data_IF_235142404405
#
_entry.id   IF_235142404405
#
_cell.length_a   1.000
_cell.length_b   1.000
_cell.length_c   1.000
_cell.angle_alpha   90.00
_cell.angle_beta   90.00
_cell.angle_gamma   90.00
#
_symmetry.space_group_name_H-M   'P 1'
#
loop_
_entity.id
_entity.type
_entity.pdbx_description
1 polymer ?
#
# COMPACT_ATOMS: atom_id res chain seq x y z
N UNK A 1 5.88 -15.97 70.43
CA UNK A 1 6.98 -15.52 69.52
C UNK A 1 7.45 -16.42 68.56
N UNK A 2 6.87 -15.90 66.87
CA UNK A 2 6.27 -16.14 65.94
C UNK A 2 7.95 -17.30 65.96
N UNK A 3 7.65 -18.69 65.36
CA UNK A 3 9.09 -19.41 65.06
C UNK A 3 9.77 -19.10 64.01
N UNK A 4 11.44 -19.01 63.82
CA UNK A 4 12.24 -18.57 62.55
C UNK A 4 11.46 -19.11 61.07
N UNK A 5 10.61 -20.15 61.18
CA UNK A 5 10.30 -21.07 59.75
C UNK A 5 8.76 -20.28 59.66
N UNK A 6 8.22 -19.28 60.71
CA UNK A 6 7.11 -18.54 60.03
C UNK A 6 7.36 -17.42 59.34
N UNK A 7 8.81 -16.67 60.00
CA UNK A 7 9.22 -15.84 59.35
C UNK A 7 9.83 -15.78 57.81
N UNK A 8 10.56 -17.27 57.76
CA UNK A 8 11.15 -17.87 56.17
C UNK A 8 9.98 -17.76 55.82
N UNK A 9 8.79 -18.22 55.82
CA UNK A 9 7.74 -18.85 54.84
C UNK A 9 6.78 -17.21 54.75
N UNK A 10 6.53 -16.05 55.41
CA UNK A 10 6.34 -15.11 54.83
C UNK A 10 6.99 -14.07 53.96
N UNK A 11 8.40 -14.32 54.38
CA UNK A 11 9.61 -13.62 53.32
C UNK A 11 9.81 -14.14 51.82
N UNK A 12 9.42 -15.72 51.89
CA UNK A 12 9.30 -16.38 50.51
C UNK A 12 7.89 -16.14 49.92
N UNK A 13 6.82 -16.19 50.56
CA UNK A 13 5.58 -15.30 49.87
C UNK A 13 5.73 -13.92 49.89
N UNK A 14 6.27 -13.08 50.64
CA UNK A 14 6.52 -11.66 49.97
C UNK A 14 6.83 -11.69 48.69
N UNK A 15 8.37 -12.43 48.58
CA UNK A 15 9.09 -12.49 47.42
C UNK A 15 8.55 -12.62 46.27
N UNK A 16 7.83 -13.33 46.19
CA UNK A 16 6.89 -14.54 45.12
C UNK A 16 5.87 -13.44 44.45
N UNK A 17 5.04 -12.72 45.44
CA UNK A 17 4.33 -12.09 45.34
C UNK A 17 4.77 -10.44 44.67
N UNK A 18 5.84 -9.79 44.92
CA UNK A 18 6.98 -9.25 44.20
C UNK A 18 7.51 -9.56 42.79
N UNK A 19 7.14 -10.74 42.83
CA UNK A 19 8.30 -11.25 41.33
C UNK A 19 6.62 -11.65 40.55
N UNK A 20 5.20 -11.74 41.10
CA UNK A 20 4.29 -11.68 40.02
C UNK A 20 3.67 -10.52 39.75
N UNK A 21 4.32 -9.09 40.32
CA UNK A 21 3.80 -8.31 40.34
C UNK A 21 4.61 -7.30 39.50
N UNK A 22 5.98 -7.86 39.38
CA UNK A 22 7.44 -7.62 38.24
C UNK A 22 6.76 -8.08 36.64
N UNK A 23 6.02 -9.18 37.05
CA UNK A 23 5.79 -9.99 35.77
C UNK A 23 4.49 -9.93 35.05
N UNK A 24 3.93 -9.06 35.37
CA UNK A 24 2.43 -8.50 35.05
C UNK A 24 2.26 -6.86 35.02
N UNK A 25 3.90 -6.08 34.96
CA UNK A 25 3.54 -5.01 34.38
C UNK A 25 4.06 -4.77 32.64
N UNK A 26 4.15 -6.48 31.90
CA UNK A 26 4.13 -6.36 30.50
C UNK A 26 2.65 -6.28 30.07
N UNK A 27 2.11 -5.00 30.43
CA UNK A 27 1.04 -4.78 29.48
C UNK A 27 1.47 -4.69 27.98
N UNK A 28 0.75 -5.59 27.08
CA UNK A 28 0.98 -5.70 25.56
C UNK A 28 1.47 -3.76 25.00
N UNK A 29 2.62 -3.25 24.96
CA UNK A 29 2.74 -2.07 24.10
C UNK A 29 2.37 -2.69 22.61
N UNK A 30 1.43 -2.59 22.18
CA UNK A 30 0.80 -2.59 21.21
C UNK A 30 1.29 -1.21 20.60
N UNK A 31 2.48 -0.62 20.57
CA UNK A 31 2.87 0.42 19.92
C UNK A 31 1.67 0.60 18.85
N UNK A 32 0.76 1.57 19.29
CA UNK A 32 -0.15 2.21 17.96
C UNK A 32 0.99 2.62 16.71
N UNK A 33 1.01 1.71 16.10
CA UNK A 33 2.25 2.60 15.18
C UNK A 33 1.27 3.74 14.31
N UNK A 34 1.62 4.96 14.55
CA UNK A 34 1.03 5.73 14.03
C UNK A 34 0.52 5.47 12.58
N UNK A 35 -0.41 5.31 12.06
CA UNK A 35 -0.56 4.89 10.90
C UNK A 35 -0.87 5.77 9.66
N UNK A 36 0.39 6.54 9.25
CA UNK A 36 0.31 8.02 8.45
C UNK A 36 -0.51 7.21 7.29
N UNK A 37 -1.46 8.27 7.02
CA UNK A 37 -2.06 7.68 5.85
C UNK A 37 -1.87 8.94 4.89
N UNK A 38 -1.56 8.08 3.28
CA UNK A 38 -1.58 9.21 2.37
C UNK A 38 -2.89 9.83 1.92
N UNK A 39 -2.91 11.20 2.30
CA UNK A 39 -4.15 11.65 2.03
C UNK A 39 -4.07 11.88 0.27
N UNK A 40 -5.20 12.17 -0.75
CA UNK A 40 -5.25 12.02 -1.83
C UNK A 40 -4.68 13.59 -2.21
N UNK A 41 -3.90 13.99 -2.74
CA UNK A 41 -2.89 15.38 -3.21
C UNK A 41 -3.78 15.71 -4.38
N UNK A 42 -4.13 15.00 -5.47
CA UNK A 42 -4.78 15.78 -6.66
C UNK A 42 -6.34 15.44 -7.16
N UNK A 43 -6.79 15.30 -5.94
CA UNK A 43 -8.51 15.44 -6.08
C UNK A 43 -8.81 16.56 -5.95
N UNK A 44 -9.46 16.99 -6.85
CA UNK A 44 -10.15 18.24 -7.25
C UNK A 44 -9.51 18.99 -8.32
N UNK A 45 -8.52 18.18 -8.77
CA UNK A 45 -7.55 18.52 -10.12
C UNK A 45 -7.31 17.70 -11.05
N UNK A 46 -6.72 16.99 -10.74
CA UNK A 46 -7.11 15.79 -11.84
C UNK A 46 -8.13 14.54 -12.25
N UNK A 47 -8.73 14.43 -10.89
CA UNK A 47 -10.22 14.03 -11.09
C UNK A 47 -11.14 14.09 -9.66
N UNK A 48 -12.33 14.43 -9.95
CA UNK A 48 -13.13 15.04 -8.88
C UNK A 48 -12.63 14.73 -7.45
N UNK A 49 -12.63 15.43 -6.27
CA UNK A 49 -12.94 15.34 -4.89
C UNK A 49 -14.19 14.81 -4.90
N UNK A 50 -15.40 15.03 -5.57
CA UNK A 50 -16.58 14.42 -4.53
C UNK A 50 -17.08 13.40 -5.27
N UNK A 51 -17.09 12.32 -4.14
CA UNK A 51 -17.29 10.71 -4.53
C UNK A 51 -18.34 10.34 -5.19
N UNK A 52 -19.45 11.03 -5.48
CA UNK A 52 -20.39 10.73 -6.31
C UNK A 52 -20.19 11.13 -7.81
N UNK A 53 -19.69 12.21 -8.25
CA UNK A 53 -19.34 12.89 -9.33
C UNK A 53 -17.92 12.09 -9.84
N UNK A 54 -17.15 11.23 -8.90
CA UNK A 54 -15.63 10.14 -9.21
C UNK A 54 -16.50 9.33 -10.17
N UNK A 55 -17.04 8.35 -9.27
CA UNK A 55 -18.04 7.20 -9.58
C UNK A 55 -18.41 7.27 -10.67
N UNK A 56 -19.23 8.35 -10.82
CA UNK A 56 -20.22 8.59 -12.58
C UNK A 56 -19.13 9.03 -13.57
N UNK A 57 -17.91 9.66 -13.28
CA UNK A 57 -16.88 9.64 -14.18
C UNK A 57 -16.42 7.97 -14.63
N UNK A 58 -16.04 7.28 -13.89
CA UNK A 58 -15.64 6.09 -13.60
C UNK A 58 -16.43 5.26 -14.14
N UNK A 59 -17.76 5.35 -14.27
CA UNK A 59 -18.68 4.11 -14.74
C UNK A 59 -18.60 4.61 -16.03
N UNK A 60 -18.68 6.11 -16.69
CA UNK A 60 -18.66 6.63 -17.62
C UNK A 60 -17.35 6.36 -18.50
N UNK A 61 -16.01 6.42 -18.17
CA UNK A 61 -15.51 5.60 -18.73
C UNK A 61 -14.79 4.25 -18.82
N UNK A 62 -15.40 3.72 -18.03
CA UNK A 62 -15.11 2.28 -18.11
C UNK A 62 -16.60 2.23 -19.50
N UNK A 63 -17.93 2.49 -19.48
CA UNK A 63 -18.74 2.18 -20.79
C UNK A 63 -17.70 2.29 -21.92
N UNK A 64 -17.36 3.54 -21.95
CA UNK A 64 -16.37 3.91 -23.25
C UNK A 64 -15.31 3.03 -23.67
N UNK A 65 -14.56 2.52 -22.54
CA UNK A 65 -13.48 1.76 -23.12
C UNK A 65 -13.61 0.88 -23.86
N UNK A 66 -12.08 0.35 -23.99
CA UNK A 66 -12.08 -0.82 -25.08
C UNK A 66 -12.60 -1.77 -24.37
N UNK A 67 -13.31 -2.79 -24.71
CA UNK A 67 -14.11 -3.92 -24.63
C UNK A 67 -12.86 -5.35 -23.67
N UNK A 68 -13.14 -5.36 -22.54
CA UNK A 68 -12.41 -6.57 -22.25
C UNK A 68 -11.87 -7.49 -23.38
N UNK A 69 -10.75 -8.08 -23.72
CA UNK A 69 -10.32 -9.22 -24.65
C UNK A 69 -10.48 -10.49 -23.71
N UNK A 70 -10.73 -11.44 -24.79
CA UNK A 70 -10.27 -12.90 -23.83
C UNK A 70 -8.68 -12.97 -23.50
N UNK A 71 -8.53 -12.99 -21.80
CA UNK A 71 -7.41 -13.11 -21.10
C UNK A 71 -7.39 -13.87 -19.86
N UNK A 72 -7.08 -15.37 -19.76
CA UNK A 72 -7.28 -15.94 -18.86
C UNK A 72 -6.98 -15.61 -17.39
N UNK A 73 -5.62 -15.32 -17.32
CA UNK A 73 -5.21 -14.73 -16.47
C UNK A 73 -4.53 -13.01 -16.61
N UNK A 74 -4.55 -12.30 -16.38
CA UNK A 74 -4.35 -10.32 -16.97
C UNK A 74 -3.54 -10.06 -15.65
N UNK A 75 -1.96 -10.32 -15.35
CA UNK A 75 -0.58 -10.19 -14.20
C UNK A 75 -0.34 -8.89 -14.45
N UNK A 76 -0.49 -8.02 -15.51
CA UNK A 76 -0.03 -6.69 -15.67
C UNK A 76 -1.06 -6.03 -17.04
N UNK A 77 -1.56 -4.87 -16.25
CA UNK A 77 -1.76 -3.71 -17.20
C UNK A 77 -0.58 -2.22 -17.26
N UNK A 78 -0.58 -1.41 -18.43
CA UNK A 78 0.16 -0.47 -18.46
C UNK A 78 -1.09 0.45 -18.73
N UNK A 79 -0.83 1.64 -17.79
CA UNK A 79 -2.36 2.67 -17.99
C UNK A 79 -1.69 4.40 -17.45
N UNK A 80 -2.10 5.01 -18.27
CA UNK A 80 -1.45 6.55 -18.46
C UNK A 80 -2.25 7.17 -16.78
N UNK A 81 -1.24 8.39 -16.41
CA UNK A 81 -1.65 8.82 -15.11
C UNK A 81 -1.80 10.45 -15.21
N UNK A 82 -2.00 11.22 -16.46
CA UNK A 82 -2.71 12.18 -16.55
C UNK A 82 -4.05 12.31 -15.71
N UNK A 83 -4.30 14.13 -15.80
CA UNK A 83 -5.69 14.42 -15.56
C UNK A 83 -7.02 13.32 -15.88
N UNK A 84 -8.24 13.10 -15.35
CA UNK A 84 -9.20 11.98 -15.80
C UNK A 84 -9.72 12.66 -17.37
N UNK A 85 -9.79 13.71 -17.08
CA UNK A 85 -10.80 14.98 -18.59
C UNK A 85 -9.48 14.55 -19.02
N UNK A 86 -8.48 13.91 -19.56
CA UNK A 86 -7.87 13.90 -20.88
C UNK A 86 -7.42 12.18 -21.11
N UNK A 87 -7.21 11.42 -20.10
CA UNK A 87 -6.78 9.88 -20.06
C UNK A 87 -7.37 8.90 -19.48
N UNK A 88 -8.74 9.73 -18.66
CA UNK A 88 -9.96 8.70 -17.89
C UNK A 88 -9.97 7.54 -19.00
N UNK A 89 -10.56 7.34 -19.71
CA UNK A 89 -10.87 6.57 -21.00
C UNK A 89 -10.29 5.34 -21.33
N UNK A 90 -8.72 6.15 -21.74
CA UNK A 90 -7.95 5.25 -21.81
C UNK A 90 -7.36 4.58 -20.59
N UNK A 91 -7.09 4.79 -19.66
CA UNK A 91 -6.82 4.04 -18.58
C UNK A 91 -8.07 3.04 -18.02
N UNK A 92 -9.24 3.25 -18.38
CA UNK A 92 -9.95 2.39 -18.01
C UNK A 92 -10.06 1.43 -19.27
N UNK A 93 -9.79 1.50 -20.48
CA UNK A 93 -9.72 0.65 -21.40
C UNK A 93 -8.47 -0.51 -20.76
N UNK A 94 -7.37 0.14 -19.83
CA UNK A 94 -6.71 -0.82 -19.45
C UNK A 94 -6.80 -1.68 -18.35
N UNK A 95 -7.67 -1.17 -17.43
CA UNK A 95 -8.58 -1.61 -16.33
C UNK A 95 -9.52 -2.83 -16.58
N UNK A 96 -10.28 -2.19 -17.50
CA UNK A 96 -11.36 -3.05 -18.12
C UNK A 96 -11.03 -4.38 -18.67
N UNK A 97 -9.36 -4.67 -18.94
CA UNK A 97 -8.65 -6.38 -19.40
C UNK A 97 -9.15 -6.94 -17.73
N UNK A 98 -8.54 -6.22 -16.28
CA UNK A 98 -8.83 -7.50 -15.21
C UNK A 98 -10.38 -7.78 -15.45
N UNK A 99 -9.98 -9.32 -14.88
CA UNK A 99 -11.31 -9.57 -14.49
C UNK A 99 -11.95 -9.07 -12.97
N UNK A 100 -13.11 -8.33 -12.42
CA UNK A 100 -13.32 -7.81 -11.23
C UNK A 100 -13.33 -8.48 -10.21
N UNK A 101 -13.71 -10.00 -10.73
CA UNK A 101 -13.56 -11.18 -9.60
C UNK A 101 -12.83 -11.93 -9.24
N UNK A 102 -11.58 -11.28 -9.96
CA UNK A 102 -10.04 -12.39 -9.87
C UNK A 102 -9.62 -11.67 -8.18
N UNK A 103 -9.19 -12.48 -7.70
CA UNK A 103 -8.30 -12.44 -6.26
C UNK A 103 -7.13 -11.82 -6.65
N UNK A 104 -6.34 -10.82 -6.50
CA UNK A 104 -4.34 -11.02 -6.63
C UNK A 104 -4.31 -10.62 -4.77
N UNK A 105 -3.45 -11.36 -5.10
CA UNK A 105 -2.62 -11.08 -3.26
C UNK A 105 -2.06 -10.08 -2.97
N UNK A 106 -1.45 -9.27 -3.87
CA UNK A 106 -0.63 -8.35 -3.73
C UNK A 106 -0.80 -7.52 -5.56
N UNK A 107 -1.67 -6.82 -5.57
CA UNK A 107 -1.12 -5.15 -6.39
C UNK A 107 0.05 -4.77 -6.29
N UNK A 108 1.11 -4.58 -7.04
CA UNK A 108 1.78 -3.87 -7.46
C UNK A 108 1.49 -2.52 -7.92
N UNK A 109 1.53 -1.64 -8.00
CA UNK A 109 1.80 -0.28 -8.26
C UNK A 109 3.00 0.42 -8.85
N UNK A 110 3.08 0.15 -10.09
CA UNK A 110 4.84 1.03 -10.11
C UNK A 110 4.69 2.45 -11.33
N UNK A 111 5.11 3.23 -10.82
CA UNK A 111 4.91 4.70 -11.00
C UNK A 111 6.82 5.58 -11.00
N UNK A 112 6.32 6.26 -12.01
CA UNK A 112 7.75 7.22 -11.90
C UNK A 112 7.88 8.47 -11.03
N UNK A 113 8.91 9.01 -10.31
CA UNK A 113 8.62 10.42 -9.40
C UNK A 113 8.77 11.17 -10.58
N UNK A 114 7.99 12.43 -10.54
CA UNK A 114 7.48 13.61 -11.67
C UNK A 114 8.47 14.47 -10.47
N UNK A 115 8.13 14.69 -9.39
CA UNK A 115 9.11 15.64 -8.35
C UNK A 115 10.26 15.67 -8.12
N UNK A 116 10.78 13.59 -7.15
CA UNK A 116 11.95 13.84 -6.66
C UNK A 116 12.68 12.87 -7.31
N UNK A 117 13.97 12.99 -7.52
CA UNK A 117 15.35 12.41 -8.64
C UNK A 117 15.78 11.74 -7.18
N UNK A 118 15.97 10.79 -7.25
CA UNK A 118 17.10 9.63 -6.35
C UNK A 118 17.07 8.28 -7.09
N UNK A 119 18.27 7.63 -6.56
CA UNK A 119 18.41 6.13 -6.48
C UNK A 119 17.09 5.46 -6.53
N UNK A 120 17.50 4.20 -7.31
CA UNK A 120 16.21 3.17 -7.00
C UNK A 120 14.83 3.55 -7.04
N UNK A 121 13.87 2.66 -6.30
CA UNK A 121 12.68 3.26 -5.68
C UNK A 121 12.17 3.25 -4.64
N UNK A 122 10.89 4.07 -4.30
CA UNK A 122 10.08 4.52 -2.65
C UNK A 122 9.34 3.62 -2.75
N UNK A 123 8.98 2.41 -1.40
CA UNK A 123 7.71 2.36 -1.24
C UNK A 123 7.58 2.47 -0.17
N UNK A 124 5.81 2.55 -0.19
CA UNK A 124 5.10 3.90 1.16
C UNK A 124 5.03 2.36 1.94
N UNK A 125 5.04 2.32 2.79
CA UNK A 125 4.86 1.45 4.19
C UNK A 125 4.20 2.20 5.07
N UNK A 126 4.31 3.82 5.29
CA UNK A 126 3.95 4.07 6.76
C UNK A 126 2.04 3.91 7.16
N UNK A 127 1.66 3.70 6.06
CA UNK A 127 0.19 3.66 6.27
C UNK A 127 -0.92 3.49 4.88
N UNK A 128 -1.95 3.50 4.99
CA UNK A 128 -2.82 3.50 3.85
C UNK A 128 -3.67 4.58 2.83
N UNK A 129 -3.71 4.52 1.52
CA UNK A 129 -4.06 5.77 0.56
C UNK A 129 -5.64 5.51 1.17
N UNK A 130 -6.09 7.22 1.00
CA UNK A 130 -7.17 7.62 1.12
C UNK A 130 -7.35 8.20 -0.48
N UNK A 131 -8.77 8.05 -0.59
CA UNK A 131 -9.45 8.46 -1.73
C UNK A 131 -10.83 9.23 -1.50
N UNK A 132 -10.91 9.98 -2.50
CA UNK A 132 -12.70 10.36 -2.43
C UNK A 132 -13.72 8.99 -2.34
N UNK A 133 -13.37 7.66 -2.74
CA UNK A 133 -14.40 6.78 -3.03
C UNK A 133 -13.85 5.90 -1.76
N UNK A 134 -12.99 5.62 -0.70
CA UNK A 134 -12.94 5.00 -0.02
C UNK A 134 -11.45 5.07 0.01
N UNK A 135 -11.07 4.23 1.44
CA UNK A 135 -9.49 3.88 1.65
C UNK A 135 -8.92 2.54 0.67
N UNK A 136 -7.65 2.49 0.22
CA UNK A 136 -7.15 1.35 0.05
C UNK A 136 -5.94 1.30 0.63
N UNK A 137 -6.08 -0.14 0.97
CA UNK A 137 -4.86 -0.82 2.19
C UNK A 137 -3.63 -1.06 1.19
N UNK A 138 -2.39 -0.81 1.66
CA UNK A 138 -1.33 -0.98 1.55
C UNK A 138 -0.48 -2.53 2.37
N UNK A 139 -0.16 -3.44 1.70
CA UNK A 139 0.23 -4.60 2.50
C UNK A 139 2.13 -3.74 2.90
N UNK A 140 1.70 -3.31 3.76
CA UNK A 140 2.48 -3.11 5.03
C UNK A 140 3.81 -4.07 5.14
N UNK A 141 3.08 -5.26 5.66
CA UNK A 141 4.18 -6.49 5.93
C UNK A 141 5.24 -6.60 4.52
N UNK A 142 4.64 -7.19 3.50
CA UNK A 142 5.34 -7.19 2.15
C UNK A 142 6.26 -5.66 1.92
N UNK A 143 5.60 -4.63 2.11
CA UNK A 143 6.32 -3.72 1.31
C UNK A 143 7.63 -3.57 2.71
N UNK A 144 7.59 -3.52 3.94
CA UNK A 144 8.79 -3.60 4.64
C UNK A 144 9.51 -4.42 4.85
N UNK A 145 9.37 -5.80 4.12
CA UNK A 145 10.24 -7.17 3.72
C UNK A 145 10.90 -6.69 2.31
N UNK A 146 10.51 -6.17 1.33
CA UNK A 146 10.64 -5.73 0.43
C UNK A 146 11.61 -4.44 0.33
N UNK A 147 11.69 -3.39 1.56
CA UNK A 147 12.67 -2.66 1.81
C UNK A 147 13.95 -2.85 2.57
N UNK A 148 13.61 -3.94 3.53
CA UNK A 148 14.65 -4.63 4.20
C UNK A 148 15.61 -5.03 3.49
N UNK A 149 15.15 -6.71 3.01
CA UNK A 149 15.98 -7.45 1.72
C UNK A 149 16.53 -6.87 0.99
N UNK A 150 16.20 -5.79 0.42
CA UNK A 150 16.46 -5.36 -0.74
C UNK A 150 17.14 -3.88 -0.91
N UNK A 151 18.65 -3.68 -1.16
CA UNK A 151 19.03 -1.95 -1.32
C UNK A 151 18.20 -1.53 -2.38
N UNK A 152 17.74 -1.85 -3.41
CA UNK A 152 17.24 -0.84 -4.48
C UNK A 152 16.11 -0.15 -3.88
N UNK A 153 15.23 -1.18 -2.81
CA UNK A 153 14.34 -0.20 -2.15
C UNK A 153 14.27 0.63 -1.21
N UNK A 154 13.55 1.65 -0.51
CA UNK A 154 13.74 2.25 0.11
C UNK A 154 12.47 2.85 0.63
N UNK A 155 12.15 3.33 2.16
CA UNK A 155 10.85 4.61 1.87
C UNK A 155 11.58 6.12 2.01
N UNK A 156 11.32 6.77 1.37
CA UNK A 156 11.29 8.21 1.16
C UNK A 156 9.91 8.92 1.33
N UNK A 157 9.40 9.60 2.22
CA UNK A 157 8.52 10.46 2.46
C UNK A 157 8.76 11.28 1.03
N UNK A 158 9.05 12.36 0.76
CA UNK A 158 9.27 13.15 -0.18
C UNK A 158 8.81 12.84 -1.66
N UNK A 159 8.88 11.12 -2.07
CA UNK A 159 9.09 10.30 -3.45
C UNK A 159 7.04 10.72 -3.10
N UNK A 160 6.80 10.44 -2.22
CA UNK A 160 5.18 10.05 -2.32
C UNK A 160 4.14 11.56 -1.76
N UNK A 161 4.64 12.34 -1.17
CA UNK A 161 3.84 13.18 -0.47
C UNK A 161 3.05 14.48 -1.75
N UNK A 162 3.53 14.47 -2.57
CA UNK A 162 3.26 15.22 -3.63
C UNK A 162 3.10 14.51 -5.25
N UNK A 163 3.31 13.03 -5.12
CA UNK A 163 3.18 12.06 -6.20
C UNK A 163 2.14 11.73 -6.52
N UNK A 164 1.68 12.04 -7.60
CA UNK A 164 -0.03 11.88 -8.31
C UNK A 164 -0.12 10.74 -9.37
N UNK A 165 0.89 9.87 -9.77
CA UNK A 165 1.01 9.23 -10.94
C UNK A 165 0.46 7.79 -10.34
N UNK A 166 0.99 7.40 -9.21
CA UNK A 166 -0.27 6.33 -8.60
C UNK A 166 -1.39 6.57 -7.94
N UNK A 167 -1.25 7.84 -7.28
CA UNK A 167 -2.46 8.02 -5.84
C UNK A 167 -3.85 8.00 -7.72
N UNK A 168 -3.69 8.54 -8.95
CA UNK A 168 -4.68 8.32 -9.77
C UNK A 168 -5.48 7.63 -10.32
N UNK A 169 -4.89 6.24 -10.30
CA UNK A 169 -4.75 4.84 -10.54
C UNK A 169 -6.07 3.72 -9.18
N UNK A 170 -5.75 4.91 -8.11
CA UNK A 170 -6.59 4.11 -7.06
C UNK A 170 -8.18 4.09 -7.16
N UNK A 171 -8.23 5.19 -7.90
CA UNK A 171 -9.96 5.28 -8.20
C UNK A 171 -10.51 4.53 -9.17
N UNK A 172 -9.34 3.70 -10.34
CA UNK A 172 -9.92 2.84 -11.68
C UNK A 172 -9.80 1.38 -10.63
N UNK A 173 -8.85 1.11 -9.97
CA UNK A 173 -9.07 0.01 -9.08
C UNK A 173 -10.09 -0.33 -8.09
N UNK A 174 -10.56 0.59 -7.56
CA UNK A 174 -11.49 0.67 -6.46
C UNK A 174 -12.68 0.53 -7.39
N UNK A 175 -12.99 0.97 -8.43
CA UNK A 175 -14.19 1.03 -9.33
C UNK A 175 -14.16 -0.37 -10.05
N UNK A 176 -12.95 -0.64 -10.49
CA UNK A 176 -12.93 -2.35 -11.36
C UNK A 176 -12.79 -3.41 -10.13
N UNK A 177 -12.30 -3.70 -9.32
CA UNK A 177 -12.25 -4.56 -8.41
C UNK A 177 -13.92 -4.49 -7.89
N UNK A 178 -14.39 -5.92 -7.80
CA UNK A 178 -15.23 -6.21 -6.60
C UNK A 178 -14.88 -7.34 -5.22
N UNK A 179 -13.52 -7.40 -5.20
CA UNK A 179 -12.97 -8.56 -4.15
C UNK A 179 -11.98 -7.24 -3.27
N UNK A 180 -12.09 -7.55 -2.26
CA UNK A 180 -10.79 -6.69 -1.30
C UNK A 180 -9.45 -6.69 -2.27
N UNK A 181 -8.99 -6.26 -2.00
CA UNK A 181 -7.33 -5.82 -2.38
C UNK A 181 -6.76 -4.78 -1.82
N UNK A 182 -4.89 -5.20 -1.44
CA UNK A 182 -4.07 -4.60 -1.46
C UNK A 182 -3.11 -4.15 -2.11
N UNK A 183 -2.33 -3.09 -1.93
CA UNK A 183 -1.26 -2.38 -2.63
C UNK A 183 -0.10 -2.78 -2.63
N UNK A 184 1.08 -2.76 -3.89
CA UNK A 184 2.47 -2.47 -3.06
C UNK A 184 2.88 -1.29 -3.86
N UNK A 185 2.78 0.67 -3.17
CA UNK A 185 2.74 1.23 -4.07
C UNK A 185 4.36 1.93 -4.11
N UNK A 186 5.12 1.59 -5.44
CA UNK A 186 6.27 1.95 -5.52
C UNK A 186 6.53 2.97 -6.42
N UNK A 187 7.44 4.06 -5.90
CA UNK A 187 7.42 5.45 -7.15
C UNK A 187 8.95 5.05 -7.52
N UNK A 188 9.40 4.76 -8.22
CA UNK A 188 10.48 4.92 -9.13
C UNK A 188 11.22 6.20 -9.54
N UNK A 189 12.67 6.57 -8.52
CA UNK A 189 13.36 7.73 -9.01
C UNK A 189 14.56 7.62 -10.04
N UNK A 190 14.11 6.98 -10.35
CA UNK A 190 15.53 6.31 -11.22
C UNK A 190 15.30 6.04 -12.74
N UNK A 191 16.06 6.79 -13.78
CA UNK A 191 16.40 6.16 -15.29
C UNK A 191 17.19 4.96 -15.92
N UNK A 192 18.33 4.78 -14.58
CA UNK A 192 19.06 3.89 -14.88
C UNK A 192 18.44 2.47 -14.90
N UNK A 193 19.19 1.97 -16.38
CA UNK A 193 18.79 0.49 -17.00
C UNK A 193 19.26 -0.34 -15.75
N UNK A 194 20.28 -0.62 -15.24
CA UNK A 194 21.14 -1.16 -14.20
C UNK A 194 20.17 -1.51 -13.19
N UNK A 195 19.37 0.16 -12.68
CA UNK A 195 18.68 -0.03 -11.44
C UNK A 195 17.62 -0.26 -11.56
N UNK A 196 16.90 -0.35 -12.98
CA UNK A 196 15.29 -0.83 -13.41
C UNK A 196 15.63 -2.49 -13.41
N UNK A 197 16.39 -2.64 -14.18
CA UNK A 197 16.50 -4.42 -14.03
C UNK A 197 17.03 -4.89 -12.70
N UNK A 198 17.81 -4.39 -12.11
CA UNK A 198 17.94 -4.74 -10.20
C UNK A 198 16.32 -4.56 -9.63
N UNK A 199 15.53 -3.45 -10.00
CA UNK A 199 13.92 -3.82 -9.62
C UNK A 199 13.07 -4.44 -10.17
N UNK A 200 12.98 -4.84 -11.28
CA UNK A 200 12.65 -5.58 -12.14
C UNK A 200 12.89 -7.39 -11.59
N UNK A 201 14.28 -7.73 -11.69
CA UNK A 201 14.76 -8.76 -10.55
C UNK A 201 14.19 -8.66 -9.25
N UNK A 202 14.27 -7.97 -8.42
CA UNK A 202 13.14 -8.30 -7.33
C UNK A 202 11.98 -8.49 -7.24
N UNK A 203 11.14 -7.61 -8.28
CA UNK A 203 10.11 -7.94 -8.18
C UNK A 203 9.22 -9.61 -9.02
N UNK A 204 10.01 -10.03 -9.98
CA UNK A 204 9.93 -10.89 -10.88
C UNK A 204 9.70 -12.27 -10.00
N UNK A 205 10.05 -12.89 -8.88
CA UNK A 205 9.24 -13.67 -8.25
C UNK A 205 7.80 -13.87 -7.69
N UNK A 206 6.94 -12.38 -7.93
CA UNK A 206 5.70 -12.29 -7.55
C UNK A 206 5.03 -12.05 -9.20
N UNK A 207 5.28 -11.97 -10.00
CA UNK A 207 5.04 -12.10 -11.43
C UNK A 207 4.86 -13.55 -11.38
N UNK A 208 3.64 -13.74 -11.07
CA UNK A 208 3.29 -15.27 -10.95
C UNK A 208 2.06 -15.10 -11.50
N UNK A 209 0.68 -16.21 -11.36
CA UNK A 209 -0.75 -16.81 -11.94
C UNK A 209 -1.40 -17.11 -10.62
#
# INVERSE_FOLDING_TARGET
MKSPSDLLKFLIIVLFTVLVIECNSQSEDQSFQKCDDREAVVAGTFYSDNPEILKSQLESFFEQSEKARSYDNVLAIISPHAGYVYSGKVAASAYNQIDPDKEYENIFIVASSHRVLFKGASIYNQGDYITPIGKVRVNKTLADKLIEENKIFQFKPEAHNAEHSLEVQLPFLQYRMRKDFQIIPIVTGTQSLIEVEEIARVLAPYFNE
#
